data_IF_190915166314
#
_entry.id   IF_190915166314
#
_cell.length_a   1.000
_cell.length_b   1.000
_cell.length_c   1.000
_cell.angle_alpha   90.00
_cell.angle_beta   90.00
_cell.angle_gamma   90.00
#
_symmetry.space_group_name_H-M   'P 1'
#
loop_
_entity.id
_entity.type
_entity.pdbx_description
1 polymer ?
#
# COMPACT_ATOMS: atom_id res chain seq x y z
N UNK A 1 36.29 24.30 22.74
CA UNK A 1 35.49 23.21 23.13
C UNK A 1 34.39 23.94 23.63
N UNK A 2 33.10 23.75 22.72
CA UNK A 2 31.49 24.08 22.95
C UNK A 2 30.53 23.01 22.89
N UNK A 3 30.08 22.40 23.65
CA UNK A 3 29.47 21.25 23.77
C UNK A 3 27.70 21.69 23.08
N UNK A 4 27.40 20.67 21.96
CA UNK A 4 26.48 20.51 21.00
C UNK A 4 25.31 19.94 21.83
N UNK A 5 24.46 20.86 22.47
CA UNK A 5 23.18 20.95 23.39
C UNK A 5 22.14 19.83 22.21
N UNK A 6 21.66 18.66 22.26
CA UNK A 6 20.59 18.43 21.82
C UNK A 6 19.23 18.66 21.54
N UNK A 7 18.72 18.65 20.48
CA UNK A 7 17.81 19.37 19.81
C UNK A 7 16.70 18.31 20.47
N UNK A 8 15.81 17.88 20.87
CA UNK A 8 14.90 16.80 20.96
C UNK A 8 13.66 17.33 20.79
N UNK A 9 13.44 17.83 19.57
CA UNK A 9 11.97 18.63 18.81
C UNK A 9 11.08 17.15 18.31
N UNK A 10 10.56 16.76 18.92
CA UNK A 10 9.16 16.37 18.60
C UNK A 10 7.99 17.29 17.55
N UNK A 11 8.75 17.59 17.00
CA UNK A 11 7.38 18.67 15.84
C UNK A 11 6.10 17.40 15.85
N UNK A 12 4.80 17.39 15.75
CA UNK A 12 3.49 17.07 15.84
C UNK A 12 3.58 17.93 14.27
N UNK A 13 4.26 17.67 13.18
CA UNK A 13 3.86 17.91 11.71
C UNK A 13 2.19 17.22 11.64
N UNK A 14 1.28 18.10 12.04
CA UNK A 14 0.00 18.20 11.41
C UNK A 14 0.43 18.06 9.82
N UNK A 15 0.33 17.17 8.88
CA UNK A 15 0.59 17.33 7.24
C UNK A 15 -1.11 17.40 7.23
N UNK A 16 -1.41 18.74 6.96
CA UNK A 16 -2.93 19.34 6.66
C UNK A 16 -2.69 18.96 5.39
N UNK A 17 -2.93 17.46 4.75
CA UNK A 17 -2.81 17.11 3.25
C UNK A 17 -4.24 17.86 2.85
N UNK A 18 -3.92 19.00 2.31
CA UNK A 18 -5.10 19.70 0.79
C UNK A 18 -5.52 19.15 -0.07
N UNK A 19 -6.45 18.04 0.00
CA UNK A 19 -6.64 17.14 -1.01
C UNK A 19 -7.80 17.83 -1.89
N UNK A 20 -6.70 19.02 -2.73
CA UNK A 20 -7.41 19.71 -3.90
C UNK A 20 -8.06 18.51 -5.38
N UNK A 21 -8.16 17.33 -4.79
CA UNK A 21 -8.75 16.58 -6.11
C UNK A 21 -11.01 16.75 -5.97
N UNK A 22 -11.17 16.73 -7.17
CA UNK A 22 -12.42 16.95 -6.80
C UNK A 22 -12.91 15.67 -6.36
N UNK A 23 -13.53 15.77 -5.39
CA UNK A 23 -14.34 14.49 -5.11
C UNK A 23 -15.63 14.35 -5.73
N UNK A 24 -15.92 13.80 -6.87
CA UNK A 24 -17.40 13.92 -7.58
C UNK A 24 -18.16 13.72 -6.35
N UNK A 25 -18.96 14.41 -5.91
CA UNK A 25 -20.18 14.57 -4.61
C UNK A 25 -20.54 13.15 -5.22
N UNK A 26 -20.56 12.58 -3.92
CA UNK A 26 -21.06 10.88 -4.02
C UNK A 26 -22.63 11.20 -4.02
N UNK A 27 -23.54 10.40 -4.91
CA UNK A 27 -24.78 10.26 -4.94
C UNK A 27 -25.41 9.82 -3.43
N UNK A 28 -26.18 10.88 -3.03
CA UNK A 28 -26.20 9.94 -1.72
C UNK A 28 -27.97 9.35 -1.86
N UNK A 29 -27.92 7.88 -2.48
CA UNK A 29 -29.37 6.79 -2.39
C UNK A 29 -28.73 5.84 -2.97
N UNK A 30 -28.25 5.11 -3.80
CA UNK A 30 -28.15 3.88 -3.94
C UNK A 30 -27.18 3.17 -3.11
N UNK A 31 -27.57 2.70 -1.91
CA UNK A 31 -26.35 1.99 -1.04
C UNK A 31 -26.74 1.05 -1.72
N UNK A 32 -25.21 0.32 -2.22
CA UNK A 32 -24.76 -1.00 -2.78
C UNK A 32 -25.69 -2.17 -1.79
N UNK A 33 -26.74 -3.02 -2.43
CA UNK A 33 -27.18 -3.47 -1.72
C UNK A 33 -26.49 -4.97 -1.65
N UNK A 34 -25.95 -5.59 -0.58
CA UNK A 34 -24.94 -6.30 -0.13
C UNK A 34 -25.76 -7.87 -1.01
N UNK A 35 -27.22 -8.04 -0.88
CA UNK A 35 -27.91 -9.03 -1.33
C UNK A 35 -27.61 -9.15 -2.76
N UNK A 36 -27.28 -8.16 -3.89
CA UNK A 36 -26.59 -8.70 -4.92
C UNK A 36 -25.77 -8.76 -5.56
N UNK A 37 -24.64 -8.15 -4.64
CA UNK A 37 -22.94 -8.48 -4.58
C UNK A 37 -23.03 -10.23 -4.60
N UNK A 38 -22.11 -10.02 -5.57
CA UNK A 38 -21.33 -11.48 -5.89
C UNK A 38 -20.16 -11.20 -4.82
N UNK A 39 -19.87 -11.97 -3.74
CA UNK A 39 -18.44 -12.05 -2.81
C UNK A 39 -17.51 -12.41 -3.71
N UNK A 40 -16.40 -11.37 -4.18
CA UNK A 40 -15.45 -11.55 -4.31
C UNK A 40 -15.23 -12.44 -5.92
N UNK A 41 -15.65 -11.62 -7.12
CA UNK A 41 -15.28 -12.00 -8.59
C UNK A 41 -13.89 -12.17 -9.24
N UNK A 42 -12.88 -11.69 -7.97
CA UNK A 42 -11.86 -11.57 -8.66
C UNK A 42 -11.02 -12.96 -7.26
N UNK A 43 -10.11 -13.84 -7.79
CA UNK A 43 -9.15 -14.37 -6.88
C UNK A 43 -8.40 -13.88 -6.11
N UNK A 44 -8.03 -14.63 -5.12
CA UNK A 44 -7.07 -13.63 -4.11
C UNK A 44 -5.89 -13.30 -4.50
N UNK A 45 -5.41 -12.47 -4.29
CA UNK A 45 -4.08 -12.06 -4.71
C UNK A 45 -3.15 -12.41 -3.84
N UNK A 46 -1.90 -13.33 -5.00
CA UNK A 46 -0.86 -13.66 -4.32
C UNK A 46 0.17 -13.00 -3.60
N UNK A 47 0.74 -12.43 -2.51
CA UNK A 47 1.58 -11.61 -2.03
C UNK A 47 2.32 -12.06 -2.02
N UNK A 48 3.13 -11.46 -3.00
CA UNK A 48 5.09 -11.56 -3.55
C UNK A 48 5.90 -11.38 -2.27
N UNK A 49 7.04 -11.94 -2.11
CA UNK A 49 7.88 -11.85 -1.31
C UNK A 49 8.83 -10.83 -1.97
N UNK A 50 9.36 -9.23 -1.33
CA UNK A 50 10.38 -8.80 -1.58
C UNK A 50 11.82 -9.39 -1.30
N UNK A 51 12.33 -9.69 -2.01
CA UNK A 51 14.60 -9.61 -2.04
C UNK A 51 14.82 -8.79 -1.33
N UNK A 52 15.53 -8.67 0.17
CA UNK A 52 16.40 -7.98 0.38
C UNK A 52 17.51 -7.39 0.00
N UNK A 53 17.75 -6.24 -0.60
CA UNK A 53 19.26 -5.88 -0.89
C UNK A 53 20.30 -5.87 0.17
N UNK A 54 21.03 -6.56 -0.72
CA UNK A 54 22.47 -7.00 0.47
C UNK A 54 23.76 -6.17 -0.14
N UNK A 55 23.23 -5.06 -0.81
CA UNK A 55 24.27 -3.90 -1.11
C UNK A 55 24.69 -2.91 -0.20
N UNK A 56 23.10 -2.51 0.01
CA UNK A 56 23.44 -0.73 0.65
C UNK A 56 23.92 -1.22 1.52
N UNK A 57 23.69 -1.91 2.65
CA UNK A 57 24.14 -1.87 3.82
C UNK A 57 25.16 -3.36 3.94
N UNK A 58 25.72 -3.81 3.97
CA UNK A 58 26.92 -4.95 4.38
C UNK A 58 26.27 -5.70 5.53
N UNK A 59 25.83 -7.09 5.97
CA UNK A 59 26.10 -7.66 7.21
C UNK A 59 23.94 -7.72 7.27
N UNK A 60 23.18 -6.66 6.92
CA UNK A 60 22.03 -6.60 6.63
C UNK A 60 21.19 -7.06 5.54
N UNK A 61 19.91 -7.19 5.75
CA UNK A 61 18.77 -7.64 4.86
C UNK A 61 18.03 -6.04 4.63
N UNK A 62 18.51 -5.35 3.14
CA UNK A 62 17.97 -3.80 3.26
C UNK A 62 16.59 -4.43 2.60
N UNK A 63 15.79 -3.06 3.12
CA UNK A 63 14.51 -2.65 2.31
C UNK A 63 13.92 -1.52 1.47
N UNK A 64 14.24 -0.77 0.46
CA UNK A 64 13.50 0.23 0.35
C UNK A 64 11.80 0.52 0.04
N UNK A 65 11.34 1.14 1.02
CA UNK A 65 9.63 1.19 0.53
C UNK A 65 9.27 2.45 0.24
N UNK A 66 8.57 2.72 -0.68
CA UNK A 66 8.00 3.87 -1.70
C UNK A 66 6.10 3.78 -1.50
N UNK A 67 5.87 4.91 -1.10
CA UNK A 67 4.13 4.85 -1.36
C UNK A 67 3.66 5.21 -2.81
N UNK A 68 3.71 4.38 -2.97
CA UNK A 68 2.35 4.39 -4.78
C UNK A 68 1.15 4.51 -4.82
N UNK A 69 0.77 5.78 -5.73
CA UNK A 69 -1.36 5.51 -6.10
C UNK A 69 -0.84 4.98 -7.28
N UNK A 70 -1.76 3.39 -7.17
CA UNK A 70 -2.60 3.09 -8.31
C UNK A 70 -4.03 3.25 -8.60
N UNK A 71 -4.34 4.13 -9.44
CA UNK A 71 -5.74 4.16 -10.59
C UNK A 71 -6.05 3.21 -11.31
N UNK A 72 -7.58 2.59 -11.08
CA UNK A 72 -7.99 1.64 -12.05
C UNK A 72 -8.21 0.74 -10.93
N UNK A 73 -7.71 0.71 -9.62
CA UNK A 73 -7.95 -0.82 -8.98
C UNK A 73 -9.32 -1.43 -8.97
N UNK A 74 -8.95 -2.87 -9.53
CA UNK A 74 -10.05 -3.86 -9.35
C UNK A 74 -10.26 -4.38 -8.00
N UNK A 75 -11.40 -4.26 -7.19
CA UNK A 75 -11.90 -5.08 -5.82
C UNK A 75 -12.49 -6.49 -6.50
N UNK A 76 -12.80 -6.53 -7.58
CA UNK A 76 -13.65 -7.38 -7.54
C UNK A 76 -15.03 -7.35 -7.36
N UNK A 77 -15.17 -6.42 -6.97
CA UNK A 77 -16.95 -6.09 -6.64
C UNK A 77 -17.99 -6.41 -8.21
N UNK A 78 -18.72 -7.57 -8.00
CA UNK A 78 -19.31 -7.63 -9.37
C UNK A 78 -21.21 -7.80 -9.00
N UNK A 79 -21.70 -7.68 -9.90
CA UNK A 79 -23.78 -8.50 -9.31
C UNK A 79 -23.41 -9.89 -9.52
N UNK A 80 -24.29 -10.26 -8.83
CA UNK A 80 -24.42 -11.99 -9.02
C UNK A 80 -24.65 -12.81 -10.05
N UNK A 81 -24.47 -11.91 -11.31
CA UNK A 81 -24.42 -12.47 -12.64
C UNK A 81 -22.97 -12.75 -13.31
N UNK A 82 -22.27 -11.93 -12.53
CA UNK A 82 -20.49 -12.47 -12.73
C UNK A 82 -20.31 -10.43 -13.29
N UNK A 83 -21.41 -10.08 -13.75
CA UNK A 83 -20.72 -8.55 -14.21
C UNK A 83 -20.63 -7.24 -13.77
N UNK A 84 -20.17 -6.52 -14.27
CA UNK A 84 -19.83 -5.29 -13.92
C UNK A 84 -20.42 -4.00 -13.20
N UNK A 85 -20.20 -3.79 -11.93
CA UNK A 85 -21.00 -2.91 -11.76
C UNK A 85 -20.86 -1.50 -12.59
N UNK A 86 -21.18 -0.55 -13.60
CA UNK A 86 -21.11 0.65 -14.01
C UNK A 86 -20.87 1.68 -13.44
N UNK A 87 -20.26 2.66 -13.35
CA UNK A 87 -20.56 3.93 -12.93
C UNK A 87 -21.96 4.87 -13.64
N UNK A 88 -22.56 4.73 -12.92
CA UNK A 88 -24.21 6.11 -13.91
C UNK A 88 -23.43 7.29 -14.69
N UNK A 89 -22.72 7.72 -14.37
CA UNK A 89 -22.04 9.03 -15.30
C UNK A 89 -21.21 8.69 -16.12
N UNK A 90 -20.07 7.44 -15.75
CA UNK A 90 -19.42 7.55 -16.91
C UNK A 90 -19.67 5.98 -17.99
N UNK A 91 -20.49 5.14 -17.16
CA UNK A 91 -20.73 4.20 -17.94
C UNK A 91 -19.72 3.00 -18.22
N UNK A 92 -18.63 3.41 -17.08
CA UNK A 92 -17.48 2.47 -17.22
C UNK A 92 -17.27 1.93 -16.13
N UNK A 93 -16.62 0.51 -15.83
CA UNK A 93 -16.30 0.04 -14.51
C UNK A 93 -16.21 0.48 -13.24
N UNK A 94 -16.98 0.21 -12.59
CA UNK A 94 -16.28 1.25 -11.14
C UNK A 94 -14.94 0.73 -10.48
N UNK A 95 -14.37 1.32 -10.45
CA UNK A 95 -12.73 0.97 -10.34
C UNK A 95 -12.31 1.95 -9.24
N UNK A 96 -11.25 1.75 -8.65
CA UNK A 96 -10.78 2.69 -7.22
C UNK A 96 -9.18 3.08 -7.24
N UNK A 97 -9.05 4.26 -6.54
CA UNK A 97 -7.41 4.54 -6.33
C UNK A 97 -7.18 4.02 -5.66
N UNK A 98 -6.01 3.46 -5.28
CA UNK A 98 -5.69 3.03 -4.37
C UNK A 98 -4.75 3.60 -3.86
N UNK A 99 -3.28 3.58 -2.51
CA UNK A 99 -2.45 3.60 -1.93
C UNK A 99 -2.19 2.39 -1.56
N UNK A 100 -0.53 1.91 -1.87
CA UNK A 100 0.15 1.13 -1.82
C UNK A 100 1.27 1.01 -1.25
N UNK A 101 2.65 0.06 -1.56
CA UNK A 101 3.94 -0.01 -0.92
C UNK A 101 4.57 -0.58 -2.05
N UNK A 102 5.33 -0.25 -2.62
CA UNK A 102 6.48 -0.68 -3.32
C UNK A 102 8.02 -1.05 -2.58
N UNK A 103 8.08 -2.22 -2.72
CA UNK A 103 9.40 -2.63 -1.80
C UNK A 103 10.36 -2.99 -2.57
N UNK A 104 11.62 -2.52 -2.77
CA UNK A 104 12.89 -2.71 -3.88
C UNK A 104 12.27 -2.91 -4.95
N UNK A 105 11.50 -1.69 -5.50
CA UNK A 105 10.92 -1.97 -6.69
C UNK A 105 9.68 -2.93 -7.12
N UNK A 106 9.13 -3.79 -5.80
CA UNK A 106 8.38 -4.97 -6.38
C UNK A 106 7.01 -3.72 -5.68
N UNK A 107 5.95 -4.24 -7.06
CA UNK A 107 4.38 -3.47 -6.44
C UNK A 107 3.27 -4.40 -6.53
N UNK A 108 3.14 -4.89 -5.28
CA UNK A 108 2.07 -5.69 -5.50
C UNK A 108 0.24 -5.03 -4.86
N UNK A 109 0.04 -4.16 -5.88
CA UNK A 109 -1.29 -2.99 -4.98
C UNK A 109 -1.22 -2.64 -4.30
N UNK A 110 -2.14 -2.66 -3.44
CA UNK A 110 -2.24 -1.98 -1.96
C UNK A 110 -2.63 -2.42 -0.87
N UNK A 111 -1.78 -3.71 -1.17
CA UNK A 111 -1.45 -4.67 -0.02
C UNK A 111 0.37 -4.46 0.45
N UNK A 112 0.92 -4.02 -1.09
CA UNK A 112 2.62 -3.88 -0.89
C UNK A 112 3.35 -5.80 -0.53
N UNK A 113 4.24 -5.55 -1.24
CA UNK A 113 5.39 -7.08 -0.69
C UNK A 113 5.32 -7.01 0.41
N UNK A 114 5.44 -8.49 0.40
CA UNK A 114 5.79 -8.95 2.27
C UNK A 114 7.51 -9.01 2.18
N UNK A 115 7.80 -8.38 3.35
CA UNK A 115 8.95 -8.86 4.09
C UNK A 115 8.99 -10.09 5.13
N UNK A 116 9.77 -11.01 4.19
CA UNK A 116 10.38 -12.06 5.15
C UNK A 116 11.68 -11.81 5.68
N UNK A 117 11.73 -12.11 7.54
CA UNK A 117 12.66 -12.48 8.08
C UNK A 117 13.04 -13.12 8.81
N UNK A 118 14.21 -13.53 9.36
CA UNK A 118 14.86 -14.60 10.40
C UNK A 118 15.31 -14.24 11.42
N UNK A 119 15.15 -15.02 12.65
CA UNK A 119 15.72 -14.82 13.65
C UNK A 119 17.29 -14.27 14.00
N UNK A 120 17.65 -13.73 14.39
CA UNK A 120 18.99 -13.13 14.72
C UNK A 120 19.39 -13.99 16.35
N UNK A 121 19.02 -14.80 16.64
CA UNK A 121 19.34 -15.22 18.16
C UNK A 121 20.75 -16.16 17.76
N UNK A 122 21.62 -16.49 18.86
CA UNK A 122 22.83 -17.65 18.71
C UNK A 122 22.10 -18.16 18.03
N UNK A 123 22.87 -18.88 17.00
CA UNK A 123 22.62 -20.43 16.14
C UNK A 123 21.89 -20.22 15.47
N UNK A 124 21.26 -19.15 14.80
CA UNK A 124 20.16 -18.87 13.85
C UNK A 124 21.43 -18.13 12.80
N UNK A 125 20.74 -18.11 11.35
CA UNK A 125 21.31 -17.65 10.14
C UNK A 125 20.66 -16.16 9.62
N UNK A 126 19.69 -15.59 10.77
CA UNK A 126 18.70 -14.71 10.13
C UNK A 126 20.39 -13.19 10.68
N UNK A 127 19.76 -12.35 9.59
CA UNK A 127 20.37 -10.80 9.75
C UNK A 127 19.44 -9.95 9.89
N UNK A 128 20.29 -8.86 10.38
CA UNK A 128 19.08 -7.88 10.74
C UNK A 128 18.71 -6.89 9.86
N UNK A 129 17.56 -6.52 9.78
CA UNK A 129 16.32 -6.20 9.20
C UNK A 129 16.85 -4.57 8.81
N UNK A 130 16.94 -4.06 7.47
CA UNK A 130 16.98 -2.69 7.81
C UNK A 130 15.89 -1.89 6.54
N UNK A 131 15.18 -1.28 7.08
CA UNK A 131 13.87 -0.50 6.82
C UNK A 131 13.98 0.86 5.91
N UNK A 132 14.52 1.56 4.92
CA UNK A 132 14.35 3.02 4.25
C UNK A 132 13.23 3.19 3.94
N UNK A 133 12.04 4.31 3.97
CA UNK A 133 11.42 4.81 3.78
C UNK A 133 12.04 5.74 2.37
N UNK A 134 11.36 6.03 1.72
CA UNK A 134 11.27 6.75 0.42
C UNK A 134 9.92 7.35 0.54
N UNK A 135 10.13 8.99 0.58
CA UNK A 135 9.35 9.88 -0.10
C UNK A 135 9.37 9.90 -1.51
N UNK A 136 7.53 10.17 -2.27
CA UNK A 136 7.49 9.96 -3.31
C UNK A 136 8.13 11.57 -3.72
#
# INVERSE_FOLDING_TARGET
>A
MVALLVGCGGGNSTVTVTQNVPVPAASPTEILDALQLKQFGTPLPIIPFATPDSTTKPGFDSYTVTAEQTTGFDFGLRKKDGSDFLDPVTSAPIRSTVWGYTVNGIKAGYLGASIQARSTLAGETGKPVSVKRQRP
#
